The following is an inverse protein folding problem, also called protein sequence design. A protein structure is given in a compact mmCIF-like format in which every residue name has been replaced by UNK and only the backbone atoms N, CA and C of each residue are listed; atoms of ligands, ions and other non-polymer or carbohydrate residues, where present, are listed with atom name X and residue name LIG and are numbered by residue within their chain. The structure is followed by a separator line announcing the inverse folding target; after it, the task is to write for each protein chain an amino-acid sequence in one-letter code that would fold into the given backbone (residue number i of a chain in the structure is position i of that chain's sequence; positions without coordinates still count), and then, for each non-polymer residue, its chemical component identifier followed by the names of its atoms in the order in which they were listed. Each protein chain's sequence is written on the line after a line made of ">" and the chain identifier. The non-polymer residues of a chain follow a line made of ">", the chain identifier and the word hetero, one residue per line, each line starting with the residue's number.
data_IF_871340908404
#
_entry.id   IF_871340908404
#
_cell.length_a   1.000
_cell.length_b   1.000
_cell.length_c   1.000
_cell.angle_alpha   90.00
_cell.angle_beta   90.00
_cell.angle_gamma   90.00
#
_symmetry.space_group_name_H-M   'P 1'
#
loop_
_entity.id
_entity.type
_entity.pdbx_description
1 polymer ?
#
# COMPACT_ATOMS: atom_id res chain seq x y z
N UNK A 1 11.92 27.76 -14.89
CA UNK A 1 11.27 26.68 -14.90
C UNK A 1 10.86 26.08 -16.14
N UNK A 2 10.88 24.57 -16.37
CA UNK A 2 10.45 23.76 -17.20
C UNK A 2 9.25 24.39 -17.92
N UNK A 3 9.34 24.63 -18.94
CA UNK A 3 7.90 25.31 -19.84
C UNK A 3 6.86 24.04 -20.22
N UNK A 4 7.31 22.89 -19.55
CA UNK A 4 6.67 21.68 -20.24
C UNK A 4 6.93 21.21 -21.83
N UNK A 5 7.75 21.62 -22.78
CA UNK A 5 8.30 21.32 -23.62
C UNK A 5 9.57 20.64 -23.85
N UNK A 6 9.82 20.57 -22.65
CA UNK A 6 11.18 19.25 -22.49
C UNK A 6 10.70 17.86 -21.76
N UNK A 7 9.27 17.85 -21.87
CA UNK A 7 8.72 16.50 -21.07
C UNK A 7 8.47 15.04 -22.21
N UNK A 8 9.19 14.85 -21.44
CA UNK A 8 9.19 13.18 -23.04
C UNK A 8 7.74 12.47 -22.78
N UNK A 9 7.30 12.66 -24.60
CA UNK A 9 5.91 12.31 -24.77
C UNK A 9 5.89 11.14 -24.65
N UNK A 10 6.72 9.92 -24.35
CA UNK A 10 6.29 8.45 -24.02
C UNK A 10 5.45 8.16 -22.65
N UNK A 11 5.90 9.17 -21.93
CA UNK A 11 6.04 9.00 -20.36
C UNK A 11 4.16 9.14 -19.90
N UNK A 12 3.81 7.63 -19.90
CA UNK A 12 2.46 7.26 -19.75
C UNK A 12 2.34 7.02 -18.13
N UNK A 13 3.08 7.36 -17.40
CA UNK A 13 2.59 6.57 -16.25
C UNK A 13 3.28 7.31 -15.22
N UNK A 14 2.90 8.11 -14.05
CA UNK A 14 3.53 9.00 -12.67
C UNK A 14 3.42 7.75 -11.74
N UNK A 15 4.70 7.10 -11.38
CA UNK A 15 4.75 6.14 -9.86
C UNK A 15 4.88 7.20 -9.04
N UNK A 16 4.13 7.62 -7.88
CA UNK A 16 4.81 7.87 -6.23
C UNK A 16 4.86 6.69 -5.42
N UNK A 17 5.89 6.79 -4.40
CA UNK A 17 6.53 5.77 -3.64
C UNK A 17 7.50 6.59 -2.59
N UNK A 18 8.19 5.78 -2.11
CA UNK A 18 9.16 6.54 -1.01
C UNK A 18 9.96 6.67 -1.50
N UNK A 19 10.88 8.11 -1.45
CA UNK A 19 12.08 9.02 -2.31
C UNK A 19 12.23 9.95 -1.23
N UNK A 20 13.50 9.21 -0.74
CA UNK A 20 14.11 10.41 0.51
C UNK A 20 15.04 11.60 -0.17
N UNK A 21 14.73 11.48 -1.63
CA UNK A 21 15.44 12.62 -2.41
C UNK A 21 14.33 13.41 -3.05
N UNK A 22 12.63 13.56 -2.48
CA UNK A 22 11.87 14.16 -3.00
C UNK A 22 11.94 15.85 -2.90
N UNK A 23 11.82 16.47 -4.11
CA UNK A 23 12.46 17.56 -4.14
C UNK A 23 11.39 18.47 -5.26
N UNK A 24 10.84 19.67 -5.50
CA UNK A 24 10.19 20.17 -5.94
C UNK A 24 9.86 20.15 -7.46
N UNK A 25 11.58 19.75 -8.09
CA UNK A 25 11.11 19.71 -9.55
C UNK A 25 10.83 18.11 -9.73
N UNK A 26 11.31 17.23 -9.14
CA UNK A 26 10.53 16.24 -9.26
C UNK A 26 9.07 16.06 -9.18
N UNK A 27 8.24 16.84 -7.78
CA UNK A 27 6.52 17.15 -8.16
C UNK A 27 6.09 17.70 -9.19
N UNK A 28 7.02 18.81 -9.56
CA UNK A 28 6.36 19.82 -11.05
C UNK A 28 6.65 18.59 -11.91
N UNK A 29 7.30 17.92 -12.55
CA UNK A 29 7.59 17.24 -13.35
C UNK A 29 6.07 15.89 -13.23
N UNK A 30 6.32 15.22 -12.44
CA UNK A 30 5.44 14.45 -11.80
C UNK A 30 3.84 14.69 -12.19
N UNK A 31 3.20 16.04 -11.63
CA UNK A 31 2.10 16.76 -12.00
C UNK A 31 2.00 17.43 -13.45
N UNK A 32 2.91 18.15 -14.02
CA UNK A 32 3.14 18.06 -15.46
C UNK A 32 2.55 17.10 -16.37
N UNK A 33 3.48 15.52 -16.29
CA UNK A 33 2.77 14.24 -16.88
C UNK A 33 1.33 14.15 -16.27
N UNK A 34 1.07 14.26 -15.04
CA UNK A 34 -0.47 14.34 -14.74
C UNK A 34 -1.72 15.22 -15.45
N UNK A 35 -1.18 16.18 -15.99
CA UNK A 35 -1.69 17.22 -16.71
C UNK A 35 -2.06 16.68 -18.43
N UNK A 36 -1.12 16.01 -18.50
CA UNK A 36 -1.03 15.21 -19.72
C UNK A 36 -1.94 13.92 -19.96
N UNK A 37 -2.20 13.68 -19.23
CA UNK A 37 -2.74 12.05 -18.87
C UNK A 37 -2.16 10.83 -18.74
N UNK A 38 -1.24 11.21 -17.84
CA UNK A 38 -0.51 9.95 -17.37
C UNK A 38 -1.18 10.00 -16.26
N UNK A 39 -0.83 8.28 -16.03
CA UNK A 39 -1.77 7.17 -15.25
C UNK A 39 -0.92 7.83 -13.48
N UNK A 40 -1.85 7.71 -13.02
CA UNK A 40 -1.55 7.99 -11.50
C UNK A 40 -0.93 6.89 -10.92
N UNK A 41 -0.35 6.35 -10.40
CA UNK A 41 -0.21 5.22 -9.55
C UNK A 41 0.75 5.66 -7.91
N UNK A 42 0.55 4.80 -6.82
CA UNK A 42 1.50 4.56 -5.81
C UNK A 42 1.76 3.13 -5.22
N UNK A 43 2.92 3.10 -5.01
CA UNK A 43 3.47 1.83 -4.71
C UNK A 43 2.90 1.64 -3.18
N UNK A 44 2.27 2.47 -2.51
CA UNK A 44 1.54 2.17 -1.03
C UNK A 44 1.12 4.35 -0.91
N UNK A 45 0.19 3.98 0.25
CA UNK A 45 -0.18 5.19 0.52
C UNK A 45 -0.04 5.68 2.19
N UNK A 46 0.96 4.72 3.02
CA UNK A 46 1.15 4.99 3.87
C UNK A 46 1.70 6.23 4.84
N UNK A 47 1.56 6.94 5.37
CA UNK A 47 1.43 8.25 5.84
C UNK A 47 2.80 7.86 6.62
N UNK A 48 3.10 7.10 7.22
CA UNK A 48 4.02 7.13 8.01
C UNK A 48 5.10 5.70 7.81
N UNK A 49 6.42 6.02 8.08
CA UNK A 49 7.27 4.71 8.20
C UNK A 49 8.03 4.68 9.72
N UNK A 50 7.48 3.15 9.74
CA UNK A 50 8.32 2.92 11.23
C UNK A 50 9.84 2.70 11.13
N UNK A 51 11.15 3.12 12.19
CA UNK A 51 12.02 2.96 12.26
C UNK A 51 11.95 2.69 13.56
N UNK A 52 13.52 2.01 13.73
CA UNK A 52 13.92 1.41 15.09
C UNK A 52 13.55 2.52 16.50
N UNK A 53 13.63 3.67 16.37
CA UNK A 53 13.60 4.84 17.86
C UNK A 53 12.45 5.77 17.08
N UNK A 54 12.05 6.04 15.47
CA UNK A 54 10.85 6.51 15.88
C UNK A 54 9.90 6.81 14.07
N UNK A 55 8.93 7.60 14.02
CA UNK A 55 8.12 7.55 12.55
C UNK A 55 8.65 8.38 11.66
N UNK A 56 8.65 8.10 10.62
CA UNK A 56 9.07 8.84 9.80
C UNK A 56 8.26 8.94 8.51
N UNK A 57 8.26 10.33 8.08
CA UNK A 57 7.28 10.38 6.60
C UNK A 57 7.49 9.05 5.96
N UNK A 58 6.34 8.14 5.55
CA UNK A 58 5.74 7.45 4.73
C UNK A 58 5.54 7.73 3.15
N UNK A 59 5.15 6.94 2.39
CA UNK A 59 5.45 7.06 0.79
C UNK A 59 3.71 7.87 0.56
N UNK A 60 3.05 7.92 0.99
CA UNK A 60 1.70 8.32 1.33
C UNK A 60 1.92 10.08 1.09
N UNK A 61 2.64 9.78 2.46
CA UNK A 61 2.99 11.53 2.83
C UNK A 61 4.10 12.30 1.86
N UNK A 62 5.26 11.47 0.92
CA UNK A 62 6.03 11.93 -0.05
C UNK A 62 5.33 12.15 -0.93
N UNK A 63 4.31 11.14 -1.51
CA UNK A 63 3.31 11.46 -2.80
C UNK A 63 2.45 12.96 -2.59
N UNK A 64 1.95 12.93 -1.36
CA UNK A 64 1.25 14.04 -0.62
C UNK A 64 0.66 15.67 -1.70
N UNK A 65 1.83 16.01 -1.72
CA UNK A 65 2.35 17.11 -2.92
C UNK A 65 1.65 17.45 -4.12
N UNK A 66 1.64 15.97 -4.74
CA UNK A 66 1.41 15.72 -5.96
C UNK A 66 -0.98 15.31 -5.98
N UNK A 67 -1.04 14.75 -4.84
CA UNK A 67 -2.12 14.36 -4.55
C UNK A 67 -2.86 15.57 -4.53
N UNK A 68 -2.34 16.69 -3.74
CA UNK A 68 -3.03 17.60 -3.57
C UNK A 68 -3.17 18.37 -4.84
N UNK A 69 -2.05 18.76 -5.55
CA UNK A 69 -1.55 19.41 -6.79
C UNK A 69 -2.84 19.05 -8.23
N UNK A 70 -2.83 17.18 -7.98
CA UNK A 70 -3.61 16.90 -9.17
C UNK A 70 -5.29 17.12 -8.65
N UNK A 71 -5.55 17.01 -7.17
CA UNK A 71 -6.61 16.81 -7.14
C UNK A 71 -7.39 15.46 -7.21
N UNK A 72 -6.53 14.53 -7.33
CA UNK A 72 -6.68 13.04 -7.31
C UNK A 72 -6.26 12.39 -6.74
N UNK A 73 -6.50 11.06 -5.64
CA UNK A 73 -5.45 10.10 -5.50
C UNK A 73 -5.05 9.22 -6.29
N UNK A 74 -3.56 8.20 -6.12
CA UNK A 74 -3.43 7.47 -7.36
C UNK A 74 -4.04 6.34 -6.69
N UNK A 75 -4.01 5.65 -7.65
CA UNK A 75 -4.40 4.14 -7.77
C UNK A 75 -3.21 3.53 -7.00
N UNK A 76 -3.42 3.18 -5.79
CA UNK A 76 -2.52 1.95 -4.72
C UNK A 76 -2.54 0.96 -5.46
N UNK A 77 -1.16 0.03 -5.42
CA UNK A 77 -0.74 -1.21 -6.43
C UNK A 77 -0.08 -1.96 -4.95
N UNK A 78 0.02 -1.60 -3.62
CA UNK A 78 0.10 -1.80 -2.51
C UNK A 78 -1.21 -2.71 -1.19
N UNK A 79 -0.78 -3.49 -1.03
CA UNK A 79 -1.93 -3.82 0.13
C UNK A 79 -2.93 -2.88 0.79
N UNK A 80 -4.31 -2.90 0.57
CA UNK A 80 -4.49 -4.28 0.36
C UNK A 80 -5.37 -3.55 -0.68
N UNK A 81 -4.54 -3.28 -2.37
CA UNK A 81 -5.36 -2.92 -3.39
C UNK A 81 -5.30 -4.69 -3.94
N UNK A 82 -6.96 -4.65 -4.54
CA UNK A 82 -7.11 -6.42 -5.41
C UNK A 82 -6.11 -5.80 -7.21
N UNK A 83 -6.04 -4.86 -7.43
CA UNK A 83 -5.04 -5.07 -8.68
C UNK A 83 -3.73 -5.59 -7.79
N UNK A 84 -3.02 -5.52 -6.73
CA UNK A 84 -1.85 -6.11 -6.49
C UNK A 84 -2.14 -7.65 -6.12
N UNK A 85 -3.76 -8.02 -5.67
CA UNK A 85 -4.23 -9.96 -5.07
C UNK A 85 -4.14 -10.26 -6.99
N UNK A 86 -4.79 -9.32 -8.04
CA UNK A 86 -4.91 -10.29 -8.92
C UNK A 86 -3.53 -10.41 -10.43
N UNK A 87 -2.76 -9.41 -10.17
CA UNK A 87 -1.29 -9.62 -10.37
C UNK A 87 -0.67 -10.74 -10.00
N UNK A 88 -1.03 -10.84 -8.52
CA UNK A 88 -0.20 -12.32 -7.63
C UNK A 88 -0.90 -13.40 -8.49
N UNK A 89 -2.37 -13.39 -8.47
CA UNK A 89 -3.19 -14.82 -9.00
C UNK A 89 -3.02 -14.44 -10.30
N UNK A 90 -2.65 -13.52 -11.59
CA UNK A 90 -2.28 -13.69 -12.54
C UNK A 90 -0.57 -13.99 -13.07
N UNK A 91 0.32 -14.39 -11.77
CA UNK A 91 1.61 -14.29 -12.05
C UNK A 91 1.69 -16.05 -11.94
N UNK A 92 1.06 -16.77 -10.40
CA UNK A 92 1.19 -17.70 -9.84
C UNK A 92 -0.19 -18.69 -9.53
N UNK A 93 -1.60 -18.46 -10.71
CA UNK A 93 -2.53 -18.75 -11.15
C UNK A 93 -2.68 -20.02 -9.55
N UNK A 94 -2.59 -19.81 -8.48
CA UNK A 94 -2.78 -20.02 -7.27
C UNK A 94 -4.64 -20.37 -6.90
N UNK A 95 -5.32 -21.02 -5.94
CA UNK A 95 -6.27 -20.84 -5.50
C UNK A 95 -6.64 -20.08 -4.22
N UNK A 96 -6.94 -18.97 -4.82
CA UNK A 96 -7.58 -18.02 -3.42
C UNK A 96 -8.00 -18.88 -2.32
N UNK A 97 -9.06 -19.84 -2.54
CA UNK A 97 -9.59 -20.77 -1.48
C UNK A 97 -8.76 -21.28 -0.24
N UNK A 98 -7.65 -21.62 -0.93
CA UNK A 98 -6.68 -22.26 -0.47
C UNK A 98 -5.14 -21.82 -0.13
N UNK A 99 -5.34 -20.58 -0.43
CA UNK A 99 -4.68 -19.52 0.45
C UNK A 99 -4.58 -19.10 1.78
N UNK A 100 -3.93 -18.18 2.45
CA UNK A 100 -3.54 -17.54 3.36
C UNK A 100 -2.99 -16.42 3.80
N UNK A 101 -3.56 -15.14 4.29
CA UNK A 101 -2.84 -14.20 3.94
C UNK A 101 -2.25 -13.88 5.87
N UNK A 102 -0.97 -13.93 5.71
CA UNK A 102 -0.28 -13.45 7.23
C UNK A 102 0.02 -12.60 7.14
N UNK A 103 -0.07 -11.30 8.59
CA UNK A 103 0.41 -10.20 8.50
C UNK A 103 0.02 -9.77 9.92
N UNK A 104 0.62 -8.53 9.80
CA UNK A 104 0.65 -7.76 11.35
C UNK A 104 -0.04 -6.64 11.50
N UNK A 105 -1.17 -5.80 10.09
CA UNK A 105 -1.83 -4.29 9.91
C UNK A 105 -2.98 -5.02 9.46
N UNK A 106 -3.74 -5.07 9.80
CA UNK A 106 -5.56 -4.96 10.21
C UNK A 106 -5.89 -4.28 9.10
N UNK A 107 -5.46 -3.00 9.12
CA UNK A 107 -6.30 -2.18 7.41
C UNK A 107 -5.25 -2.65 6.16
N UNK A 108 -4.33 -3.21 6.13
CA UNK A 108 -3.39 -3.60 5.15
C UNK A 108 -3.22 -5.21 4.46
N UNK A 109 -2.68 -6.02 5.63
CA UNK A 109 -2.48 -7.10 5.47
C UNK A 109 -3.86 -7.90 5.62
N UNK A 110 -4.47 -7.39 6.41
CA UNK A 110 -5.48 -8.52 6.82
C UNK A 110 -6.81 -8.68 5.83
N UNK A 111 -7.37 -6.74 5.64
CA UNK A 111 -7.98 -6.26 4.77
C UNK A 111 -7.63 -7.28 3.53
N UNK A 112 -6.42 -6.70 2.90
CA UNK A 112 -6.08 -7.43 1.56
C UNK A 112 -6.29 -9.22 1.07
N UNK A 113 -6.09 -9.90 2.30
CA UNK A 113 -6.73 -11.15 2.29
C UNK A 113 -8.24 -11.65 2.65
N UNK A 114 -9.10 -10.78 3.55
CA UNK A 114 -10.75 -10.53 2.94
C UNK A 114 -10.77 -10.06 1.84
N UNK A 115 -10.69 -9.01 1.55
CA UNK A 115 -11.03 -8.40 -0.07
C UNK A 115 -10.28 -9.09 -1.23
N UNK A 116 -9.80 -10.04 -1.23
CA UNK A 116 -8.91 -11.11 -2.00
C UNK A 116 -9.80 -12.29 -1.85
N UNK A 117 -10.70 -12.17 -0.99
CA UNK A 117 -11.15 -13.45 -0.97
C UNK A 117 -10.90 -14.69 -0.50
N UNK A 118 -9.35 -14.72 0.20
CA UNK A 118 -8.60 -15.82 0.32
C UNK A 118 -9.11 -16.47 1.78
N UNK A 119 -9.02 -17.96 1.62
CA UNK A 119 -9.40 -18.67 2.26
C UNK A 119 -9.42 -19.01 4.08
N UNK A 120 -7.98 -17.85 4.19
CA UNK A 120 -7.80 -17.73 5.28
C UNK A 120 -7.57 -16.41 5.66
N UNK A 121 -7.31 -15.73 7.14
CA UNK A 121 -6.02 -14.46 7.62
C UNK A 121 -5.64 -15.34 8.97
N UNK A 122 -4.18 -14.87 9.19
CA UNK A 122 -3.71 -14.88 10.39
C UNK A 122 -2.84 -13.57 10.63
N UNK A 123 -3.88 -13.18 11.83
CA UNK A 123 -2.91 -12.07 12.46
C UNK A 123 -1.58 -12.48 13.50
N UNK A 124 -0.19 -11.56 12.89
CA UNK A 124 0.81 -11.59 14.24
C UNK A 124 1.16 -10.45 14.83
N UNK A 125 1.31 -11.02 16.76
CA UNK A 125 0.90 -9.79 17.16
C UNK A 125 2.63 -9.24 17.65
N UNK A 126 3.61 -9.92 16.60
CA UNK A 126 4.93 -9.53 16.45
C UNK A 126 4.86 -8.03 15.88
N UNK A 127 4.10 -7.47 15.17
CA UNK A 127 3.98 -6.04 14.54
C UNK A 127 3.57 -4.66 14.69
N UNK A 128 2.73 -4.19 14.14
CA UNK A 128 1.88 -2.93 14.46
C UNK A 128 0.55 -3.47 15.15
N UNK A 129 -0.15 -4.27 14.91
CA UNK A 129 -1.59 -4.17 15.83
C UNK A 129 -1.41 -5.03 16.95
N UNK A 130 -1.97 -4.91 17.98
CA UNK A 130 -2.24 -5.27 18.97
C UNK A 130 -3.73 -6.48 19.24
N UNK A 131 -3.57 -7.30 19.84
CA UNK A 131 -4.82 -8.14 20.22
C UNK A 131 -5.57 -7.80 20.66
N UNK A 132 -6.09 -5.94 21.18
CA UNK A 132 -6.96 -5.73 21.49
C UNK A 132 -7.65 -4.48 20.54
N UNK A 133 -6.87 -4.17 19.76
CA UNK A 133 -7.22 -3.80 18.17
C UNK A 133 -8.27 -4.48 17.62
N UNK A 134 -8.29 -5.62 17.78
CA UNK A 134 -9.38 -6.66 17.21
C UNK A 134 -10.26 -7.47 17.49
N UNK A 135 -9.74 -7.44 19.06
CA UNK A 135 -11.09 -8.38 20.27
C UNK A 135 -11.65 -7.15 20.61
N UNK A 136 -13.69 -7.39 20.54
CA UNK A 136 -14.05 -6.53 21.21
C UNK A 136 -14.97 -6.32 20.30
N UNK A 137 -16.38 -6.04 20.82
CA UNK A 137 -17.07 -5.35 19.49
C UNK A 137 -16.93 -4.15 18.72
N UNK A 138 -17.90 -3.63 17.69
CA UNK A 138 -17.86 -2.82 16.68
C UNK A 138 -16.15 -2.81 16.09
N UNK A 139 -15.61 -3.32 15.99
CA UNK A 139 -14.49 -3.88 14.95
C UNK A 139 -14.54 -4.13 13.50
N UNK A 140 -14.25 -3.72 12.53
CA UNK A 140 -14.21 -3.53 10.97
C UNK A 140 -13.82 -4.65 10.25
N UNK A 141 -12.79 -4.58 10.72
CA UNK A 141 -11.51 -5.68 10.10
C UNK A 141 -10.97 -6.81 10.85
N UNK A 142 -11.27 -7.94 10.62
CA UNK A 142 -10.93 -9.15 11.84
C UNK A 142 -10.71 -10.48 10.90
N UNK A 143 -9.29 -10.55 11.71
CA UNK A 143 -8.44 -11.75 11.15
C UNK A 143 -9.09 -12.77 11.61
N UNK A 144 -9.33 -14.08 10.31
CA UNK A 144 -9.67 -15.60 11.08
C UNK A 144 -9.20 -16.27 12.48
N UNK A 145 -8.24 -16.08 12.98
CA UNK A 145 -6.97 -16.48 13.39
C UNK A 145 -5.87 -15.67 13.87
N UNK A 146 -5.31 -15.47 15.52
CA UNK A 146 -4.32 -14.82 15.42
C UNK A 146 -2.99 -15.76 16.21
N UNK A 147 -1.74 -15.59 16.02
CA UNK A 147 -0.45 -16.14 16.97
C UNK A 147 -0.12 -14.78 17.45
N UNK A 148 0.90 -15.31 18.58
CA UNK A 148 2.23 -14.42 18.97
C UNK A 148 2.90 -13.89 17.69
N UNK A 149 3.53 -15.08 17.68
CA UNK A 149 4.73 -14.89 16.40
C UNK A 149 4.38 -16.31 15.25
N UNK A 150 4.49 -16.19 14.22
CA UNK A 150 4.03 -16.92 12.85
C UNK A 150 5.17 -18.62 13.33
N UNK A 151 6.10 -18.11 14.37
CA UNK A 151 6.98 -19.02 14.81
C UNK A 151 5.96 -20.11 15.66
N UNK A 152 5.15 -19.73 16.22
CA UNK A 152 4.29 -20.36 16.74
C UNK A 152 3.22 -21.62 15.77
N UNK A 153 3.37 -21.35 14.79
CA UNK A 153 2.71 -22.62 13.95
C UNK A 153 3.35 -23.72 13.67
N UNK A 154 4.89 -23.94 14.30
CA UNK A 154 5.92 -24.96 13.93
C UNK A 154 5.54 -25.82 15.35
N UNK A 155 4.81 -25.68 16.49
CA UNK A 155 4.51 -26.55 17.49
C UNK A 155 5.79 -26.47 18.51
#
# INVERSE_FOLDING_TARGET
>A
MADGSSLDPDVGIVLSGLDFHVNYLKLAMGFAYLQRGAIFLATNTDSTLPTAHSLFPGAGSVGAGLVKAFGKDPLALGKPSQAMMDAIEGRFHFDRSKACMVGDRLNTDIQFGIEGKLGGTLAVLTGVNKKEDFLGEGKEVLPMAYVDALGDLLG
#
